data_IF_448662534137
#
_entry.id   IF_448662534137
#
_cell.length_a   1.000
_cell.length_b   1.000
_cell.length_c   1.000
_cell.angle_alpha   90.00
_cell.angle_beta   90.00
_cell.angle_gamma   90.00
#
_symmetry.space_group_name_H-M   'P 1'
#
loop_
_entity.id
_entity.type
_entity.pdbx_description
1 polymer ?
#
# COMPACT_ATOMS: atom_id res chain seq x y z
N UNK A 1 -23.28 -16.94 19.77
CA UNK A 1 -23.49 -16.41 18.43
C UNK A 1 -23.55 -15.01 18.12
N UNK A 2 -22.05 -14.84 17.50
CA UNK A 2 -21.56 -13.09 16.95
C UNK A 2 -21.90 -13.16 16.01
N UNK A 3 -22.91 -12.47 15.74
CA UNK A 3 -23.64 -11.68 14.27
C UNK A 3 -22.16 -11.00 13.28
N UNK A 4 -21.84 -11.79 12.49
CA UNK A 4 -20.99 -11.29 11.44
C UNK A 4 -21.49 -10.62 11.01
N UNK A 5 -20.98 -9.03 11.21
CA UNK A 5 -21.41 -7.59 11.10
C UNK A 5 -20.64 -7.57 9.43
N UNK A 6 -20.97 -7.97 8.52
CA UNK A 6 -20.88 -7.40 6.70
C UNK A 6 -20.93 -6.17 6.96
N UNK A 7 -19.72 -5.10 7.25
CA UNK A 7 -19.68 -3.79 7.02
C UNK A 7 -18.88 -3.93 5.33
N UNK A 8 -18.98 -4.34 4.73
CA UNK A 8 -18.59 -4.29 3.16
C UNK A 8 -19.43 -3.35 2.38
N UNK A 9 -19.71 -2.20 3.10
CA UNK A 9 -20.21 -0.97 1.59
C UNK A 9 -19.96 -1.06 0.50
N UNK A 10 -20.62 -2.42 -0.73
CA UNK A 10 -20.72 -2.61 -1.41
C UNK A 10 -20.90 -1.81 -2.63
N UNK A 11 -20.23 0.03 -2.24
CA UNK A 11 -20.10 0.76 -3.24
C UNK A 11 -18.72 0.97 -4.19
N UNK A 12 -18.93 1.12 -5.47
CA UNK A 12 -18.22 0.95 -6.72
C UNK A 12 -17.29 1.84 -5.91
N UNK A 13 -15.52 1.67 -6.33
CA UNK A 13 -14.56 3.06 -6.29
C UNK A 13 -14.94 4.06 -6.96
N UNK A 14 -14.94 5.40 -6.54
CA UNK A 14 -14.25 6.89 -7.33
C UNK A 14 -12.96 6.74 -8.15
N UNK A 15 -13.51 5.84 -8.96
CA UNK A 15 -12.25 6.27 -10.00
C UNK A 15 -11.24 7.66 -10.24
N UNK A 16 -12.60 8.52 -10.26
CA UNK A 16 -11.78 10.13 -10.86
C UNK A 16 -11.09 10.48 -9.84
N UNK A 17 -11.41 10.34 -8.59
CA UNK A 17 -10.74 11.00 -7.55
C UNK A 17 -9.50 10.03 -7.55
N UNK A 18 -9.72 9.03 -7.34
CA UNK A 18 -8.07 8.10 -7.09
C UNK A 18 -7.27 8.64 -8.51
N UNK A 19 -7.48 8.50 -9.37
CA UNK A 19 -7.15 9.25 -10.84
C UNK A 19 -6.38 10.19 -10.50
N UNK A 20 -7.08 11.24 -9.87
CA UNK A 20 -6.65 12.60 -9.52
C UNK A 20 -6.02 12.39 -8.40
N UNK A 21 -5.55 11.82 -7.77
CA UNK A 21 -4.65 11.60 -6.60
C UNK A 21 -3.04 11.09 -7.28
N UNK A 22 -3.69 10.45 -7.77
CA UNK A 22 -2.42 9.69 -8.97
C UNK A 22 -1.60 10.63 -9.68
N UNK A 23 -2.23 11.51 -10.38
CA UNK A 23 -2.19 12.53 -11.24
C UNK A 23 -1.32 13.51 -10.31
N UNK A 24 -1.22 14.02 -9.57
CA UNK A 24 -0.78 15.02 -8.63
C UNK A 24 0.34 13.90 -8.01
N UNK A 25 0.90 12.71 -8.34
CA UNK A 25 1.72 12.31 -7.59
C UNK A 25 2.67 11.59 -8.52
N UNK A 26 2.16 12.25 -9.84
CA UNK A 26 2.62 11.30 -11.04
C UNK A 26 4.13 11.33 -11.44
N UNK A 27 4.87 12.58 -10.33
CA UNK A 27 6.54 12.83 -11.30
C UNK A 27 6.94 11.83 -10.04
N UNK A 28 6.35 11.75 -8.77
CA UNK A 28 6.96 10.82 -7.73
C UNK A 28 7.02 9.48 -8.01
N UNK A 29 6.08 9.35 -8.52
CA UNK A 29 5.67 7.58 -8.86
C UNK A 29 6.70 7.39 -9.86
N UNK A 30 6.94 8.34 -11.10
CA UNK A 30 7.54 7.82 -12.27
C UNK A 30 9.10 7.42 -11.65
N UNK A 31 9.46 8.40 -10.55
CA UNK A 31 10.88 8.78 -10.11
C UNK A 31 11.00 7.24 -9.40
N UNK A 32 10.20 6.78 -8.58
CA UNK A 32 10.28 5.49 -7.67
C UNK A 32 10.50 4.50 -9.19
N UNK A 33 9.45 4.28 -9.80
CA UNK A 33 9.81 3.26 -10.49
C UNK A 33 11.00 3.37 -11.94
N UNK A 34 11.50 4.48 -11.94
CA UNK A 34 12.95 4.56 -12.51
C UNK A 34 14.14 4.25 -11.45
N UNK A 35 13.90 4.76 -10.31
CA UNK A 35 15.18 4.32 -9.46
C UNK A 35 15.25 2.90 -8.94
N UNK A 36 14.18 2.54 -8.55
CA UNK A 36 14.07 0.94 -8.21
C UNK A 36 14.41 -0.32 -8.82
N UNK A 37 15.82 -0.39 -8.48
CA UNK A 37 16.69 -1.12 -9.18
C UNK A 37 16.01 -3.55 -8.83
N UNK A 38 14.77 -3.35 -7.93
CA UNK A 38 14.56 -4.94 -7.75
C UNK A 38 15.80 -5.27 -6.89
N UNK A 39 16.82 -4.56 -6.22
CA UNK A 39 17.89 -5.04 -5.70
C UNK A 39 18.10 -5.33 -4.06
N UNK A 40 16.57 -5.64 -3.64
CA UNK A 40 16.46 -5.72 -2.57
C UNK A 40 17.17 -5.64 -0.90
N UNK A 41 18.46 -4.30 -1.38
CA UNK A 41 18.74 -3.86 -0.19
C UNK A 41 17.75 -2.92 0.88
N UNK A 42 16.53 -2.48 0.87
CA UNK A 42 15.77 -1.95 1.67
C UNK A 42 15.22 -3.25 2.51
N UNK A 43 15.22 -4.66 2.27
CA UNK A 43 14.63 -5.49 2.76
C UNK A 43 14.72 -5.75 4.59
N UNK A 44 16.11 -5.58 4.73
CA UNK A 44 16.25 -5.97 6.23
C UNK A 44 16.46 -4.46 6.94
N UNK A 45 15.98 -3.31 6.09
CA UNK A 45 15.47 -2.56 7.18
C UNK A 45 14.31 -2.20 7.93
N UNK A 46 13.44 -3.28 7.45
CA UNK A 46 12.38 -3.30 7.77
C UNK A 46 11.98 -4.37 9.32
N UNK A 47 11.79 -4.27 10.16
CA UNK A 47 11.31 -4.82 10.91
C UNK A 47 10.43 -6.08 11.19
N UNK A 48 9.37 -5.63 10.41
CA UNK A 48 7.98 -6.74 9.60
C UNK A 48 8.69 -7.70 9.00
N UNK A 49 10.31 -7.66 7.88
CA UNK A 49 10.69 -8.80 7.23
C UNK A 49 11.54 -9.54 8.38
N UNK A 50 12.29 -8.85 8.92
CA UNK A 50 12.83 -9.43 9.91
C UNK A 50 12.27 -10.06 11.23
N UNK A 51 10.63 -9.74 11.57
CA UNK A 51 10.22 -10.65 12.31
C UNK A 51 9.38 -11.39 11.94
N UNK A 52 9.42 -12.00 11.08
CA UNK A 52 8.19 -12.61 9.71
C UNK A 52 9.10 -13.71 8.70
N UNK A 53 9.89 -13.99 9.85
CA UNK A 53 11.03 -14.88 8.81
C UNK A 53 11.32 -14.86 8.01
N UNK A 54 11.87 -13.33 7.89
CA UNK A 54 12.49 -12.84 6.15
C UNK A 54 11.25 -13.22 5.07
N UNK A 55 9.82 -13.24 5.28
CA UNK A 55 8.99 -13.42 4.18
C UNK A 55 9.45 -12.21 3.17
N UNK A 56 9.44 -12.31 1.99
CA UNK A 56 9.31 -11.45 0.77
C UNK A 56 8.05 -10.29 0.99
N UNK A 57 7.35 -10.84 1.27
CA UNK A 57 5.88 -10.38 1.07
C UNK A 57 5.91 -9.12 2.13
N UNK A 58 7.15 -9.09 2.76
CA UNK A 58 7.38 -7.79 4.11
C UNK A 58 8.59 -6.99 3.66
N UNK A 59 8.95 -7.02 2.68
CA UNK A 59 10.08 -6.56 2.32
C UNK A 59 9.52 -5.09 1.90
N UNK A 60 9.94 -3.69 1.51
CA UNK A 60 9.62 -2.41 2.09
C UNK A 60 9.00 -2.36 0.55
N UNK A 61 10.23 -2.74 -0.55
CA UNK A 61 10.33 -2.69 -2.43
C UNK A 61 8.98 -3.52 -2.69
N UNK A 62 8.73 -4.67 -2.17
CA UNK A 62 7.53 -5.58 -2.55
C UNK A 62 5.78 -4.90 -2.08
N UNK A 63 6.31 -4.30 -0.87
CA UNK A 63 4.86 -3.17 -0.78
C UNK A 63 4.34 -2.49 -1.67
N UNK A 64 5.54 -1.32 -1.79
CA UNK A 64 5.43 -0.34 -2.78
C UNK A 64 4.74 -0.49 -4.21
N UNK A 65 5.58 -1.85 -4.63
CA UNK A 65 4.98 -2.26 -6.16
C UNK A 65 3.93 -2.49 -6.00
N UNK A 66 3.80 -3.84 -5.18
CA UNK A 66 2.33 -4.82 -4.74
C UNK A 66 1.09 -3.64 -4.66
N UNK A 67 1.16 -2.20 -4.00
CA UNK A 67 0.50 -1.60 -3.18
C UNK A 67 0.04 -0.65 -4.44
N UNK A 68 0.99 0.73 -4.15
CA UNK A 68 0.52 1.95 -4.82
C UNK A 68 1.18 1.63 -6.42
N UNK A 69 2.36 0.91 -6.88
CA UNK A 69 2.67 0.38 -7.71
C UNK A 69 1.42 -0.40 -8.72
N UNK A 70 0.52 -1.04 -8.29
CA UNK A 70 -0.48 -1.79 -8.83
C UNK A 70 -1.81 -0.77 -9.58
N UNK A 71 -1.65 0.52 -8.55
CA UNK A 71 -2.82 0.77 -8.83
C UNK A 71 -2.85 2.21 -9.79
N UNK A 72 -0.98 2.60 -9.88
CA UNK A 72 -0.38 3.34 -11.07
C UNK A 72 -0.66 2.73 -12.01
N UNK A 73 -0.31 1.34 -12.26
CA UNK A 73 -0.73 0.43 -13.31
C UNK A 73 -1.67 0.20 -14.01
N UNK A 74 -2.70 -0.06 -13.34
CA UNK A 74 -3.91 -0.28 -13.54
C UNK A 74 -4.48 1.11 -14.13
N UNK A 75 -4.69 1.95 -13.80
CA UNK A 75 -4.74 3.29 -14.27
C UNK A 75 -6.71 3.31 -13.90
N UNK A 76 -7.82 3.27 -15.14
CA UNK A 76 -8.73 3.44 -15.13
C UNK A 76 -9.80 2.14 -14.36
N UNK A 77 -8.68 0.96 -14.57
CA UNK A 77 -9.45 -0.35 -14.36
C UNK A 77 -9.24 -0.67 -12.75
N UNK A 78 -9.86 -0.09 -11.56
CA UNK A 78 -8.95 -0.12 -9.99
C UNK A 78 -10.58 -0.78 -9.63
N UNK A 79 -10.52 -1.73 -9.37
CA UNK A 79 -11.79 -2.39 -8.55
C UNK A 79 -11.61 -2.37 -7.26
N UNK A 80 -12.93 -3.09 -6.28
CA UNK A 80 -12.90 -2.66 -5.13
C UNK A 80 -12.29 -3.97 -4.38
N UNK A 81 -11.95 -4.64 -4.99
CA UNK A 81 -10.76 -6.05 -4.49
C UNK A 81 -9.39 -5.81 -4.33
N UNK A 82 -9.02 -4.74 -5.51
CA UNK A 82 -7.56 -4.41 -5.36
C UNK A 82 -7.63 -3.61 -4.49
N UNK A 83 -8.26 -2.84 -4.26
CA UNK A 83 -8.39 -1.67 -3.15
C UNK A 83 -8.40 -2.22 -1.73
N UNK A 84 -8.80 -3.57 -1.50
CA UNK A 84 -9.10 -4.25 -0.73
C UNK A 84 -7.30 -4.72 -0.23
N UNK A 85 -6.53 -5.63 -1.83
CA UNK A 85 -6.04 -6.31 -1.74
C UNK A 85 -4.38 -5.09 -1.19
N UNK A 86 -4.53 -3.91 -1.46
CA UNK A 86 -3.97 -2.92 -1.23
C UNK A 86 -4.26 -2.22 0.34
N UNK A 87 -5.14 -2.43 0.97
CA UNK A 87 -5.41 -2.36 2.21
C UNK A 87 -4.76 -2.95 3.23
N UNK A 88 -4.97 -4.63 2.90
CA UNK A 88 -3.81 -5.58 3.75
C UNK A 88 -2.95 -5.38 3.14
N UNK A 89 -2.35 -4.61 2.75
CA UNK A 89 -0.57 -4.11 2.08
C UNK A 89 -0.44 -3.44 2.99
N UNK A 90 -1.05 -2.34 3.16
CA UNK A 90 -0.83 -1.02 3.58
C UNK A 90 -0.78 -0.71 4.80
N UNK A 91 -1.84 -1.67 5.87
CA UNK A 91 -1.88 -1.61 7.20
C UNK A 91 -1.45 -2.80 7.69
N UNK A 92 -1.76 -4.04 6.92
CA UNK A 92 -1.69 -5.44 8.04
C UNK A 92 0.04 -6.20 7.69
N UNK A 93 0.59 -6.26 6.47
CA UNK A 93 2.33 -5.81 6.05
C UNK A 93 2.73 -4.80 6.41
N UNK A 94 2.15 -3.39 6.54
CA UNK A 94 2.95 -2.25 6.91
C UNK A 94 2.74 -1.90 8.42
N UNK A 95 3.37 -1.19 9.43
CA UNK A 95 3.12 0.31 10.42
C UNK A 95 3.47 1.52 10.13
N UNK A 96 3.69 0.86 9.25
CA UNK A 96 4.30 2.66 8.30
C UNK A 96 5.32 3.24 9.96
N UNK A 97 6.18 2.77 10.01
CA UNK A 97 6.97 2.94 11.45
C UNK A 97 8.24 4.28 10.74
N UNK A 98 8.34 4.51 9.40
CA UNK A 98 9.04 5.20 8.49
C UNK A 98 10.21 4.97 8.96
N UNK A 99 11.23 3.73 9.33
CA UNK A 99 12.34 3.53 9.30
C UNK A 99 13.16 3.07 8.07
N UNK A 100 12.32 2.41 6.79
CA UNK A 100 12.87 1.55 5.86
C UNK A 100 13.52 2.56 5.16
N UNK A 101 14.72 2.25 4.58
CA UNK A 101 15.58 3.21 3.84
C UNK A 101 15.79 1.86 2.51
N UNK A 102 16.01 3.17 1.35
CA UNK A 102 17.01 2.37 0.14
C UNK A 102 18.25 3.18 -0.23
N UNK A 103 19.08 2.71 -0.20
CA UNK A 103 19.91 3.44 -1.06
C UNK A 103 20.59 3.93 -2.03
N UNK A 104 19.11 3.67 -2.90
CA UNK A 104 19.14 4.90 -4.65
C UNK A 104 18.65 5.98 -4.09
N UNK A 105 17.89 5.88 -2.74
CA UNK A 105 16.96 7.21 -2.64
C UNK A 105 15.65 7.70 -2.63
N UNK A 106 14.87 5.78 -2.73
CA UNK A 106 13.83 5.73 -3.12
C UNK A 106 12.81 6.36 -1.39
N UNK A 107 12.31 7.06 -1.36
CA UNK A 107 11.16 7.35 0.01
C UNK A 107 10.15 6.40 -0.32
N UNK A 108 10.68 5.42 0.29
CA UNK A 108 9.46 3.99 0.51
C UNK A 108 8.02 4.52 1.70
N UNK A 109 8.58 4.68 2.59
CA UNK A 109 7.19 5.20 3.96
C UNK A 109 6.67 6.09 2.77
N UNK A 110 6.68 7.09 2.32
CA UNK A 110 5.66 7.67 2.29
C UNK A 110 4.83 7.51 0.70
N UNK A 111 6.10 6.24 -0.03
CA UNK A 111 4.80 5.59 -1.26
C UNK A 111 3.67 4.75 -0.61
N UNK A 112 4.30 4.22 0.53
CA UNK A 112 2.76 3.45 1.15
C UNK A 112 1.80 3.81 1.90
N UNK A 113 2.37 5.42 2.39
CA UNK A 113 1.28 6.76 2.49
C UNK A 113 0.52 6.96 1.46
N UNK A 114 1.17 7.03 0.65
CA UNK A 114 0.20 7.10 -0.71
C UNK A 114 -1.13 6.20 -1.50
N UNK A 115 -0.07 4.77 -0.91
CA UNK A 115 -1.65 3.80 -0.92
C UNK A 115 -2.37 3.96 0.01
N UNK A 116 -2.45 4.19 1.81
CA UNK A 116 -3.12 4.69 2.56
C UNK A 116 -3.82 6.01 2.52
N UNK A 117 -3.45 6.42 1.49
CA UNK A 117 -4.52 8.30 1.25
C UNK A 117 -5.70 7.67 0.50
N UNK A 118 -5.40 6.54 -1.19
CA UNK A 118 -6.27 5.96 -1.63
C UNK A 118 -6.76 5.80 -1.17
N UNK A 119 -6.67 4.55 -0.40
CA UNK A 119 -7.50 4.08 0.50
C UNK A 119 -8.87 4.47 1.37
N UNK A 120 -7.99 5.55 2.32
CA UNK A 120 -8.58 6.25 2.87
C UNK A 120 -9.76 7.06 2.30
N UNK A 121 -9.47 7.76 0.72
CA UNK A 121 -10.65 8.51 -0.34
C UNK A 121 -11.65 7.71 -0.82
N UNK A 122 -11.89 6.43 -0.51
CA UNK A 122 -12.60 5.36 -1.00
C UNK A 122 -13.51 4.77 0.03
N UNK A 123 -13.09 4.83 1.72
CA UNK A 123 -13.30 4.47 2.91
C UNK A 123 -13.40 2.80 3.01
N UNK A 124 -11.87 2.90 2.59
CA UNK A 124 -11.58 1.31 2.72
C UNK A 124 -10.54 1.81 4.28
N UNK A 125 -10.98 1.20 4.58
CA UNK A 125 -10.31 1.47 6.26
C UNK A 125 -9.88 0.10 6.95
N UNK A 126 -8.86 0.35 7.98
CA UNK A 126 -8.59 -1.60 8.76
C UNK A 126 -9.71 -1.42 9.57
N UNK A 127 -9.92 -2.62 9.83
CA UNK A 127 -11.48 -2.96 10.81
C UNK A 127 -10.71 -2.69 12.05
N UNK A 128 -10.97 -2.43 13.18
CA UNK A 128 -10.79 -2.36 14.68
C UNK A 128 -11.62 -3.15 15.19
N UNK A 129 -11.44 -4.30 15.62
CA UNK A 129 -11.98 -5.26 16.30
C UNK A 129 -11.60 -4.90 17.85
N UNK A 130 -11.97 -4.08 18.43
CA UNK A 130 -11.87 -4.25 19.91
C UNK A 130 -11.82 -5.46 20.79
N UNK A 131 -10.50 -5.88 20.30
CA UNK A 131 -10.28 -7.08 21.40
C UNK A 131 -10.43 -6.52 22.92
N UNK A 132 -11.62 -6.73 23.42
CA UNK A 132 -11.73 -6.72 25.05
C UNK A 132 -11.60 -8.27 25.73
#
# INVERSE_FOLDING_TARGET
MVKTIQTGNNKLPDTEKILSILNKNKKRMKMYLRICAHCSLCAESCFLYNTKNKDPVYMPSHKVINSIGRLYKKKRKIDRNLLEEVKEIAWKRCVLCTRCYCPLGVDIPSMISLARTICRSQNILPEFHEQS
#
